data_IF_341254353234
#
_entry.id   IF_341254353234
#
_cell.length_a   1.000
_cell.length_b   1.000
_cell.length_c   1.000
_cell.angle_alpha   90.00
_cell.angle_beta   90.00
_cell.angle_gamma   90.00
#
_symmetry.space_group_name_H-M   'P 1'
#
loop_
_entity.id
_entity.type
_entity.pdbx_description
1 polymer ?
#
# COMPACT_ATOMS: atom_id res chain seq x y z
N UNK A 1 -4.40 6.16 18.51
CA UNK A 1 -4.47 4.92 17.87
C UNK A 1 -3.44 5.28 16.77
N UNK A 2 -3.47 6.19 15.69
CA UNK A 2 -2.13 6.06 14.72
C UNK A 2 -1.31 6.51 15.11
N UNK A 3 -1.53 7.83 15.95
CA UNK A 3 -0.03 8.08 16.93
C UNK A 3 0.58 7.04 17.56
N UNK A 4 -0.13 6.27 17.85
CA UNK A 4 0.52 4.84 18.69
C UNK A 4 1.45 4.05 18.05
N UNK A 5 0.56 3.51 16.62
CA UNK A 5 1.35 2.80 15.80
C UNK A 5 2.48 3.56 15.08
N UNK A 6 2.56 4.95 14.73
CA UNK A 6 3.89 5.89 14.48
C UNK A 6 4.91 5.91 15.66
N UNK A 7 4.98 5.07 16.88
CA UNK A 7 5.38 5.65 17.89
C UNK A 7 6.62 4.16 17.93
N UNK A 8 6.37 2.98 17.45
CA UNK A 8 7.34 1.80 17.62
C UNK A 8 7.67 1.73 16.01
N UNK A 9 9.00 0.77 16.25
CA UNK A 9 9.48 0.64 15.03
C UNK A 9 8.60 -0.79 14.15
N UNK A 10 8.14 -1.43 14.73
CA UNK A 10 7.18 -2.30 15.01
C UNK A 10 5.63 -1.69 13.81
N UNK A 11 5.57 -0.35 14.40
CA UNK A 11 4.05 -0.19 14.07
C UNK A 11 4.10 0.14 12.84
N UNK A 12 5.18 1.43 12.58
CA UNK A 12 5.95 1.42 11.24
C UNK A 12 6.03 0.66 9.79
N UNK A 13 6.70 -0.74 10.52
CA UNK A 13 6.15 -1.74 9.97
C UNK A 13 5.34 -2.32 9.28
N UNK A 14 4.32 -2.35 10.23
CA UNK A 14 2.93 -2.96 10.30
C UNK A 14 2.25 -2.00 8.98
N UNK A 15 2.41 -0.57 9.08
CA UNK A 15 1.32 0.65 8.03
C UNK A 15 2.18 0.26 6.92
N UNK A 16 3.74 0.21 6.63
CA UNK A 16 3.94 0.28 5.55
C UNK A 16 3.24 -1.08 4.86
N UNK A 17 3.52 -2.43 5.72
CA UNK A 17 2.64 -3.05 4.50
C UNK A 17 1.67 -3.29 4.33
N UNK A 18 0.57 -2.63 5.27
CA UNK A 18 -1.04 -2.62 5.06
C UNK A 18 -0.88 -1.59 3.92
N UNK A 19 0.11 -0.50 3.54
CA UNK A 19 -0.11 0.13 2.33
C UNK A 19 -0.09 -0.80 0.83
N UNK A 20 1.01 -1.91 1.05
CA UNK A 20 1.11 -2.84 -0.16
C UNK A 20 0.09 -3.33 -0.35
N UNK A 21 -0.78 -3.74 1.00
CA UNK A 21 -1.92 -5.23 0.81
C UNK A 21 -3.03 -4.38 0.16
N UNK A 22 -3.36 -2.68 0.78
CA UNK A 22 -4.58 -1.91 0.27
C UNK A 22 -4.75 -1.27 -0.86
N UNK A 23 -3.68 -1.55 -1.41
CA UNK A 23 -3.44 -1.25 -2.73
C UNK A 23 -3.65 -2.30 -4.14
N UNK A 24 -3.28 -3.34 -3.52
CA UNK A 24 -2.83 -4.73 -4.26
C UNK A 24 -4.25 -5.05 -4.12
N UNK A 25 -5.32 -4.94 -3.51
CA UNK A 25 -6.48 -5.29 -3.06
C UNK A 25 -7.48 -4.31 -3.54
N UNK A 26 -7.25 -2.53 -3.40
CA UNK A 26 -7.79 -1.96 -4.28
C UNK A 26 -7.97 -2.00 -5.95
N UNK A 27 -6.44 -2.39 -6.12
CA UNK A 27 -6.28 -2.88 -7.46
C UNK A 27 -6.50 -3.98 -8.31
N UNK A 28 -7.58 -4.70 -7.41
CA UNK A 28 -7.76 -6.12 -7.54
C UNK A 28 -6.98 -6.91 -8.00
N UNK A 29 -5.63 -6.91 -7.78
CA UNK A 29 -4.56 -7.73 -7.24
C UNK A 29 -4.83 -8.75 -6.19
N UNK A 30 -4.17 -10.35 -6.08
CA UNK A 30 -4.91 -11.16 -5.68
C UNK A 30 -3.40 -11.30 -4.33
N UNK A 31 -4.08 -10.89 -3.30
CA UNK A 31 -3.38 -10.51 -2.17
C UNK A 31 -3.42 -12.19 -1.07
N UNK A 32 -2.42 -12.91 -1.07
CA UNK A 32 -2.44 -14.51 -0.41
C UNK A 32 -2.53 -13.71 0.72
N UNK A 33 -1.44 -12.78 1.75
CA UNK A 33 -1.55 -12.59 2.84
C UNK A 33 -0.65 -11.35 3.10
N UNK A 34 -0.66 -10.92 4.60
CA UNK A 34 0.36 -9.80 4.87
C UNK A 34 1.35 -10.36 6.01
N UNK A 35 2.26 -10.36 6.11
CA UNK A 35 3.41 -10.82 7.54
C UNK A 35 4.20 -9.72 8.26
N UNK A 36 3.81 -9.68 9.55
CA UNK A 36 4.68 -9.00 10.25
C UNK A 36 6.01 -9.32 11.08
N UNK A 37 6.94 -9.63 10.84
CA UNK A 37 8.27 -10.18 11.45
C UNK A 37 8.88 -9.22 12.82
N UNK A 38 8.82 -10.58 13.62
CA UNK A 38 9.11 -10.15 15.12
C UNK A 38 10.11 -9.09 14.98
N UNK A 39 11.29 -9.47 14.19
CA UNK A 39 12.70 -8.95 13.78
C UNK A 39 12.81 -7.54 13.23
N UNK A 40 11.62 -6.90 12.58
CA UNK A 40 11.37 -5.72 12.22
C UNK A 40 11.17 -5.65 11.35
N UNK A 41 10.67 -6.77 10.19
CA UNK A 41 10.38 -6.18 8.83
C UNK A 41 9.02 -7.34 8.60
N UNK A 42 8.48 -6.93 7.36
CA UNK A 42 7.09 -7.51 6.90
C UNK A 42 7.15 -7.38 5.58
N UNK A 43 5.93 -8.23 4.72
CA UNK A 43 5.75 -8.77 3.74
C UNK A 43 4.40 -8.64 3.43
N UNK A 44 3.75 -8.25 2.57
CA UNK A 44 2.58 -8.05 1.25
C UNK A 44 3.29 -9.35 0.21
N UNK A 45 2.19 -10.33 0.43
CA UNK A 45 2.07 -11.38 -0.60
C UNK A 45 1.14 -11.27 -1.64
N UNK A 46 1.64 -10.42 -2.37
CA UNK A 46 0.25 -10.30 -4.07
C UNK A 46 1.33 -11.29 -4.68
N UNK A 47 -0.11 -11.66 -5.49
CA UNK A 47 0.16 -12.76 -6.07
C UNK A 47 0.12 -12.41 -7.96
N UNK A 48 0.81 -12.82 -8.88
CA UNK A 48 1.09 -11.84 -10.22
C UNK A 48 1.71 -10.61 -10.46
N UNK A 49 2.49 -10.76 -11.42
CA UNK A 49 2.91 -9.25 -11.62
C UNK A 49 2.28 -8.59 -12.55
N UNK A 50 1.84 -7.11 -12.46
CA UNK A 50 1.07 -6.21 -13.43
C UNK A 50 1.97 -4.95 -13.35
N UNK A 51 2.59 -4.69 -14.36
CA UNK A 51 3.37 -3.56 -15.05
C UNK A 51 2.49 -2.42 -14.63
N UNK A 52 1.22 -2.47 -15.03
CA UNK A 52 0.12 -1.25 -14.78
C UNK A 52 0.38 -0.42 -13.02
N UNK A 53 -0.04 -1.78 -12.23
CA UNK A 53 -0.46 -1.58 -11.09
C UNK A 53 0.42 -1.94 -10.32
N UNK A 54 1.51 -2.30 -10.28
CA UNK A 54 2.65 -2.61 -9.86
C UNK A 54 3.56 -1.36 -9.31
N UNK A 55 3.86 -0.23 -9.61
CA UNK A 55 4.31 0.91 -9.32
C UNK A 55 3.60 2.13 -8.72
N UNK A 56 2.14 1.85 -8.38
CA UNK A 56 1.39 2.21 -7.35
C UNK A 56 1.83 1.47 -6.28
N UNK A 57 1.49 0.61 -6.26
CA UNK A 57 1.60 -0.47 -4.77
C UNK A 57 2.97 -0.45 -4.25
N UNK A 58 4.00 -0.23 -4.96
CA UNK A 58 5.62 -0.17 -4.97
C UNK A 58 5.48 1.40 -4.28
N UNK A 59 4.89 2.31 -4.63
CA UNK A 59 4.94 3.75 -4.37
C UNK A 59 3.86 4.43 -3.05
N UNK A 60 3.10 3.17 -2.66
CA UNK A 60 1.98 3.33 -1.66
C UNK A 60 2.54 3.81 -0.24
N UNK A 61 3.28 2.94 0.26
CA UNK A 61 3.94 3.27 1.96
C UNK A 61 4.96 4.66 2.07
N UNK A 62 5.53 5.19 0.89
CA UNK A 62 6.13 6.57 0.20
C UNK A 62 4.87 7.42 0.47
N UNK A 63 3.61 7.13 -0.16
CA UNK A 63 2.42 8.27 -0.63
C UNK A 63 1.97 8.26 1.10
N UNK A 64 2.20 7.28 2.32
CA UNK A 64 1.74 7.40 3.07
C UNK A 64 2.49 8.42 4.05
N UNK A 65 3.62 8.53 3.71
CA UNK A 65 4.41 9.21 4.84
C UNK A 65 5.00 10.25 3.82
N UNK A 66 4.93 10.67 2.92
CA UNK A 66 5.07 12.14 1.96
C UNK A 66 3.88 12.48 0.83
N UNK A 67 3.15 11.89 1.31
CA UNK A 67 1.79 12.64 0.64
C UNK A 67 1.92 13.74 0.28
N UNK A 68 1.99 14.61 1.47
CA UNK A 68 1.59 16.19 1.05
C UNK A 68 2.72 16.59 -0.21
N UNK A 69 3.72 15.78 -0.92
CA UNK A 69 4.80 16.65 -1.39
C UNK A 69 3.75 16.47 -2.62
N UNK A 70 4.56 17.20 -3.77
CA UNK A 70 3.94 17.38 -5.49
C UNK A 70 4.75 16.58 -6.27
N UNK A 71 5.97 16.30 -5.76
CA UNK A 71 7.15 15.81 -6.80
C UNK A 71 7.35 14.31 -5.65
N UNK A 72 7.99 13.40 -6.37
CA UNK A 72 8.20 12.24 -5.82
C UNK A 72 9.42 12.47 -4.64
N UNK A 73 9.54 12.34 -3.47
CA UNK A 73 11.03 12.46 -2.62
C UNK A 73 12.27 11.64 -3.16
N UNK A 74 12.96 12.34 -3.36
CA UNK A 74 14.57 11.61 -3.66
C UNK A 74 15.18 10.75 -2.66
N UNK A 75 15.23 9.28 -3.06
CA UNK A 75 15.74 8.29 -2.02
C UNK A 75 13.85 7.28 -2.11
N UNK A 76 13.00 7.50 -2.52
CA UNK A 76 12.05 6.76 -2.41
C UNK A 76 12.15 5.29 -2.99
N UNK A 77 13.27 5.58 -4.18
CA UNK A 77 13.88 4.46 -4.94
C UNK A 77 15.18 3.93 -4.60
N UNK A 78 15.62 4.13 -3.08
CA UNK A 78 17.09 3.84 -2.40
C UNK A 78 16.68 2.09 -1.93
N UNK A 79 16.46 1.17 -2.34
CA UNK A 79 16.48 -0.09 -1.83
C UNK A 79 16.46 -1.02 -3.56
N UNK A 80 16.34 -2.15 -2.97
CA UNK A 80 16.59 -3.24 -4.31
C UNK A 80 15.32 -2.92 -5.09
N UNK A 81 14.57 -2.14 -4.67
CA UNK A 81 12.74 -2.80 -5.62
C UNK A 81 13.18 -1.23 -6.63
N UNK A 82 14.01 -0.88 -6.72
CA UNK A 82 14.36 0.24 -7.96
C UNK A 82 14.49 0.01 -9.31
N UNK A 83 15.47 -0.79 -9.41
CA UNK A 83 15.54 -1.33 -10.63
C UNK A 83 13.55 -2.38 -11.07
N UNK A 84 13.22 -2.97 -10.52
CA UNK A 84 11.66 -3.65 -10.70
C UNK A 84 11.01 -2.74 -10.81
N UNK A 85 10.68 -1.67 -10.01
CA UNK A 85 10.08 -0.42 -10.50
C UNK A 85 10.12 0.32 -11.66
N UNK A 86 11.16 0.60 -12.00
CA UNK A 86 12.00 1.45 -13.29
C UNK A 86 11.46 0.56 -14.18
N UNK A 87 11.79 -0.91 -14.54
CA UNK A 87 11.09 -1.78 -15.45
C UNK A 87 9.45 -1.98 -15.72
N UNK A 88 8.97 -1.98 -14.53
CA UNK A 88 7.26 -2.01 -14.41
C UNK A 88 7.01 -0.26 -14.84
N UNK A 89 7.47 0.57 -14.50
CA UNK A 89 6.99 1.77 -15.07
C UNK A 89 8.01 2.01 -16.89
N UNK A 90 8.08 1.06 -17.26
CA UNK A 90 8.84 1.34 -18.65
C UNK A 90 7.70 0.31 -19.50
N UNK A 91 8.00 -0.81 -18.83
CA UNK A 91 6.87 -2.22 -19.72
C UNK A 91 5.36 -1.84 -19.73
N UNK A 92 4.98 -0.72 -18.51
CA UNK A 92 3.46 -0.12 -18.64
C UNK A 92 3.39 0.86 -19.06
N UNK A 93 4.75 1.72 -20.24
CA UNK A 93 4.17 2.60 -20.14
C UNK A 93 3.79 3.99 -19.64
N UNK A 94 4.08 4.09 -18.00
CA UNK A 94 4.00 5.00 -16.81
C UNK A 94 5.37 6.25 -16.65
N UNK A 95 4.75 7.06 -16.62
CA UNK A 95 5.87 7.90 -15.63
C UNK A 95 5.48 7.37 -14.27
N UNK A 96 6.96 8.24 -13.60
CA UNK A 96 6.58 7.45 -12.16
C UNK A 96 5.97 8.61 -11.50
N UNK A 97 5.43 9.83 -12.01
CA UNK A 97 4.39 11.09 -11.65
C UNK A 97 3.39 10.55 -11.57
N UNK A 98 3.14 10.07 -12.79
CA UNK A 98 1.90 9.74 -13.01
C UNK A 98 1.23 8.24 -11.35
N UNK A 99 2.24 7.46 -11.63
CA UNK A 99 2.11 6.55 -10.29
C UNK A 99 2.03 7.06 -8.80
N UNK A 100 3.16 8.10 -8.92
CA UNK A 100 3.06 8.82 -7.55
C UNK A 100 1.33 9.52 -7.28
N UNK A 101 1.18 10.26 -8.30
CA UNK A 101 -0.12 10.96 -7.77
C UNK A 101 -1.69 9.89 -7.71
N UNK A 102 -1.42 9.13 -8.19
CA UNK A 102 -2.59 7.69 -7.87
C UNK A 102 -1.89 6.84 -6.48
N UNK A 103 -1.21 6.54 -6.31
CA UNK A 103 -0.43 6.31 -4.86
C UNK A 103 -1.12 7.28 -3.52
N UNK A 104 -0.48 8.52 -4.22
CA UNK A 104 -1.09 9.52 -3.14
C UNK A 104 -2.70 9.48 -3.15
N UNK A 105 -3.87 9.57 -4.28
CA UNK A 105 -5.29 9.59 -4.53
C UNK A 105 -5.85 8.04 -3.55
N UNK A 106 -4.91 6.78 -3.91
CA UNK A 106 -5.46 5.70 -3.25
C UNK A 106 -5.06 5.77 -1.42
N UNK A 107 -3.78 6.32 -1.14
CA UNK A 107 -3.83 6.37 0.60
C UNK A 107 -4.64 6.52 1.47
N UNK A 108 -4.78 8.35 0.28
CA UNK A 108 -5.95 9.15 1.31
C UNK A 108 -7.43 8.99 0.93
N UNK A 109 -7.86 8.37 -0.07
CA UNK A 109 -9.36 7.93 -0.05
C UNK A 109 -9.43 6.12 0.97
N UNK A 110 -8.14 5.22 0.94
CA UNK A 110 -8.47 4.37 1.98
C UNK A 110 -7.19 4.37 3.31
N UNK A 111 -7.07 5.77 3.37
CA UNK A 111 -6.51 5.72 4.80
C UNK A 111 -7.33 5.19 6.35
N UNK A 112 -8.75 5.03 6.29
CA UNK A 112 -9.07 4.27 7.58
C UNK A 112 -8.80 2.41 7.24
N UNK A 113 -8.79 1.84 6.20
CA UNK A 113 -8.66 0.71 6.34
C UNK A 113 -6.79 0.61 5.94
N UNK A 114 -6.12 1.27 5.70
CA UNK A 114 -4.61 0.77 5.91
C UNK A 114 -4.10 1.16 7.17
N UNK A 115 -5.05 1.96 8.05
CA UNK A 115 -5.08 2.36 9.62
C UNK A 115 -5.44 1.07 10.54
N UNK A 116 -6.44 0.31 10.22
CA UNK A 116 -7.73 -1.05 10.39
C UNK A 116 -6.46 -1.62 10.31
N UNK A 117 -5.85 -2.48 9.14
CA UNK A 117 -5.29 -3.34 8.67
C UNK A 117 -3.66 -3.26 9.53
N UNK A 118 -3.07 -2.65 9.72
CA UNK A 118 -2.01 -2.20 10.41
C UNK A 118 -2.38 -2.36 12.01
N UNK A 119 -3.50 -1.79 12.25
CA UNK A 119 -3.77 -2.25 13.61
C UNK A 119 -3.53 -3.58 14.15
N UNK A 120 -4.86 -4.62 13.14
CA UNK A 120 -4.83 -5.94 13.56
C UNK A 120 -3.61 -6.62 13.19
N UNK A 121 -2.84 -6.17 12.34
CA UNK A 121 -1.08 -6.71 12.22
C UNK A 121 -0.60 -6.61 12.74
N UNK A 122 -0.76 -5.81 13.61
CA UNK A 122 0.21 -5.48 14.89
C UNK A 122 -0.32 -6.67 15.76
N UNK A 123 -1.33 -7.08 15.95
CA UNK A 123 -2.13 -7.75 16.87
C UNK A 123 -2.01 -8.54 16.82
N UNK A 124 -2.07 -9.56 15.70
CA UNK A 124 -2.08 -10.96 14.87
C UNK A 124 -0.36 -11.77 14.44
N UNK A 125 0.44 -10.42 13.68
CA UNK A 125 1.67 -10.54 13.31
C UNK A 125 1.29 -11.47 11.80
N UNK A 126 0.19 -11.60 11.63
CA UNK A 126 -0.12 -12.17 9.91
C UNK A 126 -1.79 -11.73 10.01
N UNK A 127 -1.79 -11.81 8.43
CA UNK A 127 -3.52 -11.64 8.03
C UNK A 127 -3.80 -12.06 6.97
N UNK A 128 -4.87 -12.96 7.06
CA UNK A 128 -5.30 -13.91 5.84
C UNK A 128 -5.55 -12.39 4.36
N UNK A 129 -5.65 -12.52 3.35
CA UNK A 129 -5.93 -11.76 2.22
C UNK A 129 -7.14 -11.26 2.22
N UNK A 130 -8.10 -12.35 2.30
CA UNK A 130 -9.28 -12.31 2.60
C UNK A 130 -10.05 -10.96 3.48
N UNK A 131 -9.24 -11.33 4.91
CA UNK A 131 -9.69 -10.43 6.12
C UNK A 131 -9.41 -8.45 5.52
N UNK A 132 -7.92 -9.05 4.76
CA UNK A 132 -7.88 -7.49 4.17
C UNK A 132 -8.55 -7.14 3.37
N UNK A 133 -9.07 -8.02 2.31
CA UNK A 133 -9.88 -7.33 1.35
C UNK A 133 -11.57 -6.82 1.87
N UNK A 134 -12.03 -7.40 3.14
CA UNK A 134 -13.50 -7.22 3.81
C UNK A 134 -13.50 -5.95 4.09
N UNK A 135 -11.86 -4.99 5.02
CA UNK A 135 -11.47 -4.49 5.84
C UNK A 135 -11.31 -3.18 4.66
N UNK A 136 -10.79 -3.47 3.45
CA UNK A 136 -10.89 -2.31 2.79
C UNK A 136 -12.10 -2.28 1.54
N UNK A 137 -12.87 -3.15 1.41
CA UNK A 137 -14.18 -3.03 0.78
C UNK A 137 -15.00 -2.31 1.93
N UNK A 138 -15.27 -2.44 2.63
CA UNK A 138 -15.79 -1.57 3.99
C UNK A 138 -15.48 -0.55 4.23
N UNK A 139 -14.31 -0.01 3.91
CA UNK A 139 -14.02 1.50 4.21
C UNK A 139 -13.53 2.36 2.56
N UNK A 140 -14.70 1.36 1.42
CA UNK A 140 -14.04 2.32 0.90
C UNK A 140 -14.87 3.04 0.43
N UNK A 141 -14.65 4.64 0.11
CA UNK A 141 -15.48 5.64 -0.09
C UNK A 141 -16.70 5.23 -1.06
N UNK A 142 -18.05 6.24 -0.53
CA UNK A 142 -19.12 5.85 -1.21
C UNK A 142 -19.42 6.21 -2.76
N UNK A 143 -18.81 5.07 -3.54
CA UNK A 143 -18.81 5.62 -4.94
C UNK A 143 -20.71 5.82 -5.00
N UNK A 144 -21.27 6.62 -4.55
CA UNK A 144 -22.70 6.77 -5.20
C UNK A 144 -22.60 6.93 -6.74
N UNK A 145 -22.89 5.47 -7.16
CA UNK A 145 -23.67 5.57 -8.23
C UNK A 145 -24.36 6.28 -8.84
N UNK A 146 -24.18 7.63 -8.83
CA UNK A 146 -25.19 8.56 -10.10
C UNK A 146 -25.17 7.95 -11.20
N UNK A 147 -25.63 6.77 -11.73
CA UNK A 147 -26.12 6.82 -12.80
C UNK A 147 -27.87 6.75 -12.45
N UNK A 148 -28.40 7.21 -13.10
CA UNK A 148 -30.06 7.77 -13.03
C UNK A 148 -30.09 7.84 -14.79
#
# INVERSE_FOLDING_TARGET
>A
MLAEILQHEQGRTALHEACHAVAAVVLGLRLDRVLLHAEGGGRADVAGYDPERWPVIALAPAAWAYGDRDEVPGGVLSRGDAAELERALRDGGRTLQDAWDEAKALVRAYRPAIVEVARRLLEAGELDGIVVRRITEMAAPEVHSHVA
#
